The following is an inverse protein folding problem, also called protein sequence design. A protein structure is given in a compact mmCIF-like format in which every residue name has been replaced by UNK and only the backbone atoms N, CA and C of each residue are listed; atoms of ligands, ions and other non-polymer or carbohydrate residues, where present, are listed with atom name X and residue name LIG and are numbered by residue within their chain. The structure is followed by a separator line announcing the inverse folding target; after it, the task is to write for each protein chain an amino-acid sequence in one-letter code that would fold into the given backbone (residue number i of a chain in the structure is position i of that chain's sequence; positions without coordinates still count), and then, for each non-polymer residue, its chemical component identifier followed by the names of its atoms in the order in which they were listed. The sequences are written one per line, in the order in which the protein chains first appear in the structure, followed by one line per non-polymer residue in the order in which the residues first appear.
data_IF_843039256696
#
_entry.id   IF_843039256696
#
_cell.length_a   1.000
_cell.length_b   1.000
_cell.length_c   1.000
_cell.angle_alpha   90.00
_cell.angle_beta   90.00
_cell.angle_gamma   90.00
#
_symmetry.space_group_name_H-M   'P 1'
#
loop_
_entity.id
_entity.type
_entity.pdbx_description
1 polymer ?
#
# COMPACT_ATOMS: atom_id res chain seq x y z
N UNK A 1 -7.16 6.26 6.91
CA UNK A 1 -6.44 7.01 7.10
C UNK A 1 -6.26 8.29 6.73
N UNK A 2 -6.57 9.68 6.54
CA UNK A 2 -6.30 10.72 6.03
C UNK A 2 -7.11 11.55 5.71
N UNK A 3 -7.57 13.23 5.93
CA UNK A 3 -8.10 13.79 5.84
C UNK A 3 -7.92 14.71 4.56
N UNK A 4 -6.54 14.69 3.69
CA UNK A 4 -6.53 15.22 2.50
C UNK A 4 -7.27 14.95 1.85
N UNK A 5 -8.07 16.65 1.13
CA UNK A 5 -7.84 16.45 -0.56
C UNK A 5 -5.96 16.83 -0.25
N UNK A 6 -5.54 15.77 -1.16
CA UNK A 6 -3.96 15.70 -1.57
C UNK A 6 -4.43 16.25 -3.59
N UNK A 7 -3.32 17.37 -3.21
CA UNK A 7 -2.95 17.55 -4.84
C UNK A 7 -1.83 17.31 -5.41
N UNK A 8 -2.10 16.26 -6.54
CA UNK A 8 -1.04 15.69 -6.84
C UNK A 8 -0.44 15.83 -8.48
N UNK A 9 0.46 16.35 -8.67
CA UNK A 9 1.33 16.53 -10.09
C UNK A 9 1.01 15.46 -11.09
N UNK A 10 0.50 15.33 -12.07
CA UNK A 10 0.10 14.18 -12.99
C UNK A 10 1.19 14.54 -14.01
N UNK A 11 1.87 13.39 -14.72
CA UNK A 11 2.43 13.43 -16.38
C UNK A 11 1.90 12.95 -17.18
N UNK A 12 2.09 13.39 -18.20
CA UNK A 12 1.49 12.75 -19.64
C UNK A 12 2.03 11.82 -19.97
N UNK A 13 1.40 10.76 -20.75
CA UNK A 13 1.35 9.52 -20.71
C UNK A 13 2.62 9.00 -21.41
N UNK A 14 2.96 9.88 -22.50
CA UNK A 14 4.20 9.69 -23.22
C UNK A 14 5.47 10.16 -22.53
N UNK A 15 5.92 10.31 -21.67
CA UNK A 15 6.99 11.44 -20.56
C UNK A 15 7.40 9.77 -20.20
N UNK A 16 6.66 8.58 -19.32
CA UNK A 16 7.46 7.68 -18.94
C UNK A 16 7.89 7.01 -20.14
N UNK A 17 7.24 7.15 -21.10
CA UNK A 17 7.70 5.74 -22.08
C UNK A 17 8.92 6.16 -22.63
N UNK A 18 9.61 7.22 -22.85
CA UNK A 18 10.79 7.58 -22.73
C UNK A 18 11.75 7.74 -21.90
N UNK A 19 11.16 7.22 -20.64
CA UNK A 19 12.29 7.26 -19.46
C UNK A 19 12.57 5.49 -19.73
N UNK A 20 11.52 5.17 -19.87
CA UNK A 20 11.30 3.60 -20.38
C UNK A 20 12.57 2.91 -21.44
N UNK A 21 12.32 3.73 -22.50
CA UNK A 21 13.73 3.54 -23.65
C UNK A 21 14.76 4.56 -23.38
N UNK A 22 14.76 5.34 -22.35
CA UNK A 22 16.26 5.97 -22.46
C UNK A 22 17.22 5.12 -21.01
N UNK A 23 16.57 3.68 -21.00
CA UNK A 23 17.66 2.60 -20.30
C UNK A 23 17.71 1.49 -21.01
N UNK A 24 18.28 1.34 -22.15
CA UNK A 24 19.51 0.45 -22.59
C UNK A 24 20.38 0.39 -21.44
N UNK A 25 20.45 -0.60 -20.38
CA UNK A 25 21.35 -1.08 -19.70
C UNK A 25 22.38 -1.90 -20.70
N UNK A 26 23.55 -1.70 -20.64
CA UNK A 26 24.81 -2.73 -21.19
C UNK A 26 24.49 -4.03 -20.89
N UNK A 27 23.95 -4.79 -21.44
CA UNK A 27 23.92 -6.36 -21.24
C UNK A 27 24.98 -6.92 -21.37
N UNK A 28 25.99 -6.67 -20.55
CA UNK A 28 27.38 -7.60 -20.52
C UNK A 28 26.93 -8.32 -18.95
N UNK A 29 26.40 -9.57 -19.74
CA UNK A 29 26.50 -10.66 -17.95
C UNK A 29 26.86 -11.99 -18.62
N UNK A 30 28.43 -11.61 -19.26
CA UNK A 30 29.10 -12.79 -19.60
C UNK A 30 29.93 -13.07 -18.47
N UNK A 31 29.17 -14.02 -17.36
CA UNK A 31 29.49 -14.86 -16.86
C UNK A 31 28.82 -15.89 -15.96
N UNK A 32 28.42 -16.40 -17.09
CA UNK A 32 28.31 -17.64 -16.38
C UNK A 32 27.04 -18.73 -17.74
N UNK A 33 27.96 -18.30 -19.00
CA UNK A 33 27.69 -19.17 -20.27
C UNK A 33 28.22 -20.34 -20.31
N UNK A 34 26.81 -21.38 -20.30
CA UNK A 34 27.07 -23.15 -20.62
C UNK A 34 26.91 -23.67 -19.17
N UNK A 35 26.30 -24.31 -19.05
CA UNK A 35 25.56 -25.91 -18.74
C UNK A 35 24.85 -25.90 -16.83
N UNK A 36 23.66 -26.28 -16.73
CA UNK A 36 22.90 -26.60 -16.43
C UNK A 36 23.12 -26.97 -14.59
N UNK A 37 22.56 -26.61 -13.48
CA UNK A 37 22.55 -26.83 -12.82
C UNK A 37 21.71 -28.23 -11.71
N UNK A 38 21.00 -28.93 -12.53
CA UNK A 38 20.44 -30.04 -12.31
C UNK A 38 21.13 -31.21 -12.48
N UNK A 39 22.54 -31.34 -12.35
CA UNK A 39 23.29 -32.56 -12.37
C UNK A 39 22.68 -33.32 -11.34
N UNK A 40 22.72 -32.51 -10.05
CA UNK A 40 21.77 -33.60 -8.98
C UNK A 40 20.81 -34.18 -8.83
N UNK A 41 20.22 -34.47 -10.02
CA UNK A 41 18.45 -34.97 -10.41
C UNK A 41 18.70 -36.22 -11.48
N UNK A 42 20.34 -36.75 -11.97
CA UNK A 42 20.42 -37.39 -12.54
C UNK A 42 20.57 -39.18 -11.85
N UNK A 43 19.77 -39.86 -11.91
CA UNK A 43 20.05 -41.25 -11.13
C UNK A 43 19.88 -41.35 -9.50
N UNK A 44 18.62 -41.28 -8.84
CA UNK A 44 18.68 -41.16 -7.32
C UNK A 44 19.88 -39.99 -6.53
N UNK A 45 20.76 -40.84 -6.57
CA UNK A 45 21.13 -42.35 -6.29
C UNK A 45 21.05 -43.14 -7.69
N UNK A 46 21.87 -43.25 -9.09
CA UNK A 46 21.61 -44.30 -9.74
C UNK A 46 19.92 -44.89 -10.67
N UNK A 47 19.07 -44.72 -10.29
CA UNK A 47 17.97 -45.12 -9.37
C UNK A 47 17.30 -44.73 -8.46
N UNK A 48 17.25 -44.91 -6.97
CA UNK A 48 17.83 -46.36 -6.31
C UNK A 48 17.19 -47.55 -6.81
N UNK A 49 17.94 -48.57 -7.48
CA UNK A 49 19.95 -48.36 -8.03
C UNK A 49 20.46 -49.18 -9.44
N UNK A 50 20.76 -48.02 -9.90
CA UNK A 50 21.33 -48.27 -12.24
C UNK A 50 19.78 -47.82 -12.86
N UNK A 51 19.42 -47.14 -13.18
CA UNK A 51 18.33 -46.76 -14.06
C UNK A 51 18.99 -45.79 -15.33
N UNK A 52 18.88 -45.47 -16.89
CA UNK A 52 19.11 -44.25 -16.77
C UNK A 52 18.02 -42.88 -16.03
N UNK A 53 18.84 -41.77 -15.70
CA UNK A 53 18.28 -40.53 -15.54
C UNK A 53 17.64 -40.11 -15.46
N UNK A 54 16.98 -40.43 -16.83
CA UNK A 54 15.10 -40.11 -16.88
C UNK A 54 14.02 -40.51 -16.42
N UNK A 55 14.18 -41.50 -15.94
CA UNK A 55 13.31 -42.47 -15.29
C UNK A 55 13.05 -41.60 -13.80
N UNK A 56 14.16 -41.10 -13.20
CA UNK A 56 14.22 -40.33 -12.21
C UNK A 56 12.82 -39.44 -11.66
N UNK A 57 12.91 -38.45 -13.31
CA UNK A 57 12.02 -37.33 -13.29
C UNK A 57 10.70 -37.48 -13.47
N UNK A 58 9.95 -38.37 -13.95
CA UNK A 58 8.69 -38.67 -14.37
C UNK A 58 8.35 -39.39 -12.68
N UNK A 59 8.73 -40.07 -11.69
CA UNK A 59 8.99 -40.54 -10.53
C UNK A 59 8.61 -39.49 -9.39
N UNK A 60 9.16 -38.42 -10.07
CA UNK A 60 9.31 -37.34 -8.54
C UNK A 60 7.83 -36.18 -8.47
N UNK A 61 7.97 -36.22 -10.00
CA UNK A 61 6.38 -35.02 -10.36
C UNK A 61 4.95 -36.09 -10.22
N UNK A 62 5.29 -37.39 -10.42
CA UNK A 62 3.62 -37.86 -9.98
C UNK A 62 3.38 -38.21 -8.63
N UNK A 63 4.68 -37.47 -7.84
CA UNK A 63 4.64 -38.02 -6.22
C UNK A 63 4.46 -36.55 -5.21
N UNK A 64 5.44 -35.88 -5.85
CA UNK A 64 5.20 -34.42 -5.06
C UNK A 64 4.23 -33.46 -5.00
N UNK A 65 3.90 -33.37 -6.47
CA UNK A 65 2.66 -32.34 -6.85
C UNK A 65 1.44 -33.00 -5.74
N UNK A 66 0.80 -33.84 -5.59
CA UNK A 66 -0.50 -34.02 -4.41
C UNK A 66 -0.13 -34.12 -3.23
N UNK A 67 1.46 -34.31 -2.93
CA UNK A 67 1.65 -33.86 -1.43
C UNK A 67 2.00 -32.80 -0.82
N UNK A 68 2.76 -31.62 -1.58
CA UNK A 68 2.79 -30.12 -1.56
C UNK A 68 1.18 -29.45 -1.40
N UNK A 69 0.57 -29.85 -2.63
CA UNK A 69 -0.44 -28.91 -2.64
C UNK A 69 -2.06 -29.59 -1.44
N UNK A 70 -1.75 -30.56 -0.70
CA UNK A 70 -2.47 -31.67 0.27
C UNK A 70 -2.17 -31.12 1.55
N UNK A 71 -0.93 -31.05 1.62
CA UNK A 71 0.23 -30.43 2.75
C UNK A 71 -0.36 -28.88 2.92
N UNK A 72 -0.61 -28.35 2.15
CA UNK A 72 -0.24 -26.60 1.37
C UNK A 72 -1.95 -26.34 2.10
N UNK A 73 -2.93 -26.86 1.67
CA UNK A 73 -4.40 -26.83 1.64
C UNK A 73 -5.10 -26.68 3.03
N UNK A 74 -3.97 -28.38 3.70
CA UNK A 74 -4.54 -28.55 5.25
C UNK A 74 -3.98 -27.67 5.94
N UNK A 75 -3.20 -27.13 6.07
CA UNK A 75 -2.25 -26.50 6.86
C UNK A 75 -3.04 -24.90 6.68
N UNK A 76 -3.38 -24.15 5.28
CA UNK A 76 -4.24 -23.50 5.29
C UNK A 76 -5.44 -23.50 6.29
N UNK A 77 -6.27 -24.92 6.18
CA UNK A 77 -7.47 -25.28 6.41
C UNK A 77 -7.28 -24.96 7.73
N UNK A 78 -6.13 -25.83 8.91
CA UNK A 78 -6.10 -25.41 9.86
C UNK A 78 -5.97 -24.21 10.78
N UNK A 79 -4.98 -23.71 9.69
CA UNK A 79 -4.57 -21.66 10.33
C UNK A 79 -5.80 -21.20 9.72
N UNK A 80 -6.81 -21.06 8.91
CA UNK A 80 -7.65 -20.76 8.77
C UNK A 80 -8.74 -20.95 10.35
N UNK A 81 -9.20 -22.09 10.79
CA UNK A 81 -9.76 -22.93 12.38
C UNK A 81 -9.51 -21.79 13.08
N UNK A 82 -8.12 -22.69 13.32
CA UNK A 82 -7.32 -22.05 14.81
C UNK A 82 -7.31 -20.63 15.12
N UNK A 83 -6.85 -19.77 13.73
CA UNK A 83 -7.24 -18.39 14.47
C UNK A 83 -8.12 -17.90 14.42
N UNK A 84 -9.20 -18.28 13.78
CA UNK A 84 -10.58 -18.09 14.08
C UNK A 84 -11.20 -18.66 15.64
N UNK A 85 -10.62 -19.86 15.91
CA UNK A 85 -11.40 -20.24 17.12
C UNK A 85 -10.45 -19.53 18.12
N UNK A 86 -9.71 -18.90 18.45
CA UNK A 86 -8.44 -18.87 19.29
C UNK A 86 -8.99 -17.10 19.96
N UNK A 87 -9.79 -16.27 18.48
CA UNK A 87 -10.27 -15.50 19.49
C UNK A 87 -11.47 -15.57 19.56
N UNK A 88 -12.44 -14.70 20.71
CA UNK A 88 -13.78 -14.64 21.40
C UNK A 88 -14.20 -14.06 20.46
N UNK A 89 -15.58 -14.39 19.92
CA UNK A 89 -16.50 -13.62 19.22
C UNK A 89 -16.53 -12.57 19.83
N UNK A 90 -15.86 -11.01 18.87
CA UNK A 90 -15.54 -9.75 19.19
C UNK A 90 -17.11 -9.42 19.85
N UNK A 91 -16.67 -8.45 20.78
CA UNK A 91 -18.27 -7.06 20.57
C UNK A 91 -18.60 -6.88 19.92
N UNK A 92 -19.95 -6.44 19.77
CA UNK A 92 -20.69 -5.80 18.15
C UNK A 92 -19.96 -4.43 18.08
N UNK A 93 -19.29 -3.74 18.52
CA UNK A 93 -18.50 -2.58 18.42
C UNK A 93 -17.13 -2.63 18.10
N UNK A 94 -16.28 -4.20 18.29
CA UNK A 94 -14.88 -4.43 18.07
C UNK A 94 -14.55 -4.79 16.66
N UNK A 95 -13.27 -4.15 15.91
CA UNK A 95 -12.84 -4.45 14.54
C UNK A 95 -11.84 -4.84 14.44
N UNK A 96 -11.18 -6.12 13.98
CA UNK A 96 -10.18 -6.99 13.81
C UNK A 96 -9.63 -6.12 12.58
N UNK A 97 -8.41 -5.78 12.44
CA UNK A 97 -7.57 -5.37 11.47
C UNK A 97 -6.23 -6.30 11.43
N UNK A 98 -5.94 -7.12 10.14
CA UNK A 98 -4.74 -7.67 9.81
C UNK A 98 -3.82 -7.25 8.53
N UNK A 99 -2.60 -7.06 8.87
CA UNK A 99 -1.65 -7.09 8.00
C UNK A 99 -1.59 -7.56 7.09
N UNK A 100 -0.92 -7.25 5.78
CA UNK A 100 -0.75 -7.50 4.77
C UNK A 100 0.08 -9.31 4.95
N UNK A 101 0.67 -9.45 5.48
CA UNK A 101 1.67 -10.51 5.71
C UNK A 101 1.10 -11.36 6.56
N UNK A 102 0.05 -11.29 7.47
CA UNK A 102 -0.85 -12.15 8.07
C UNK A 102 -0.22 -12.19 9.86
N UNK A 103 1.23 -11.84 9.89
CA UNK A 103 1.69 -11.87 11.29
C UNK A 103 1.21 -10.68 12.43
N UNK A 104 0.29 -9.89 11.91
CA UNK A 104 0.09 -9.08 13.03
C UNK A 104 -1.72 -8.82 12.77
N UNK A 105 -2.16 -8.98 14.06
CA UNK A 105 -3.75 -8.67 13.78
C UNK A 105 -4.13 -7.90 14.95
N UNK A 106 -5.04 -6.51 15.05
CA UNK A 106 -5.59 -6.20 16.15
C UNK A 106 -6.66 -5.84 15.72
N UNK A 107 -7.81 -6.49 17.29
CA UNK A 107 -8.83 -5.70 17.62
C UNK A 107 -8.68 -4.55 18.04
N UNK A 108 -9.63 -3.42 17.26
CA UNK A 108 -10.03 -2.13 18.18
C UNK A 108 -11.21 -2.26 18.64
N UNK A 109 -11.34 -1.85 19.93
CA UNK A 109 -12.47 -1.00 20.41
C UNK A 109 -13.24 -0.20 19.61
N UNK A 110 -12.90 0.82 18.72
CA UNK A 110 -13.76 1.46 18.49
C UNK A 110 -13.50 1.50 16.83
N UNK A 111 -13.49 1.21 15.67
CA UNK A 111 -13.84 1.59 14.70
C UNK A 111 -14.60 2.66 13.39
N UNK A 112 -14.26 3.74 12.94
CA UNK A 112 -14.76 4.74 12.69
C UNK A 112 -14.59 4.92 11.19
N UNK A 113 -15.66 5.04 10.28
CA UNK A 113 -15.59 5.57 8.90
C UNK A 113 -16.28 6.41 8.48
N UNK A 114 -16.13 7.73 8.90
CA UNK A 114 -16.37 9.13 8.46
C UNK A 114 -17.03 9.63 7.01
N UNK A 115 -18.29 9.79 6.65
CA UNK A 115 -18.24 10.47 5.22
C UNK A 115 -18.05 11.20 4.38
N UNK A 116 -18.06 12.17 5.38
CA UNK A 116 -17.82 13.91 5.46
C UNK A 116 -16.54 14.13 6.31
N UNK A 117 -16.73 15.12 5.69
CA UNK A 117 -15.21 15.82 6.40
C UNK A 117 -15.43 16.26 8.34
N UNK A 118 -16.60 17.23 8.26
CA UNK A 118 -16.91 17.67 9.54
C UNK A 118 -17.37 16.42 10.52
N UNK A 119 -17.58 15.21 10.18
CA UNK A 119 -17.79 14.16 10.86
C UNK A 119 -16.06 13.95 11.06
N UNK A 120 -14.78 13.73 10.22
CA UNK A 120 -13.91 13.45 10.85
C UNK A 120 -13.00 14.34 11.74
N UNK A 121 -13.73 15.92 11.29
CA UNK A 121 -12.75 16.86 12.37
C UNK A 121 -13.63 16.48 13.42
N UNK A 122 -15.01 16.71 13.75
CA UNK A 122 -15.55 16.24 14.93
C UNK A 122 -15.06 15.23 15.73
N UNK A 123 -15.02 14.33 14.90
CA UNK A 123 -14.06 12.91 15.53
C UNK A 123 -12.92 13.13 16.34
N UNK A 124 -11.79 13.82 15.79
CA UNK A 124 -10.53 13.79 15.67
C UNK A 124 -10.42 14.86 17.00
N UNK A 125 -11.38 15.49 17.19
CA UNK A 125 -11.52 16.74 18.00
C UNK A 125 -11.94 16.03 19.29
N UNK A 126 -13.09 15.39 19.19
CA UNK A 126 -13.56 14.38 20.18
C UNK A 126 -12.56 13.36 20.97
N UNK A 127 -11.86 12.66 20.20
CA UNK A 127 -10.66 11.93 20.40
C UNK A 127 -9.77 12.76 21.44
N UNK A 128 -9.37 14.16 20.63
CA UNK A 128 -8.39 14.50 21.37
C UNK A 128 -8.72 14.94 22.48
N UNK A 129 -9.91 15.68 22.82
CA UNK A 129 -11.03 16.26 24.05
C UNK A 129 -11.17 14.76 25.41
N UNK A 130 -11.23 13.87 24.75
CA UNK A 130 -11.37 12.54 25.21
C UNK A 130 -10.14 12.05 25.98
N UNK A 131 -9.11 12.45 25.78
CA UNK A 131 -7.41 11.77 25.44
C UNK A 131 -7.15 10.42 25.03
N UNK A 132 -8.50 10.21 24.25
CA UNK A 132 -8.60 8.87 23.41
C UNK A 132 -7.53 8.91 22.30
N UNK A 133 -6.57 7.80 22.29
CA UNK A 133 -5.74 7.36 20.90
C UNK A 133 -6.62 6.93 20.26
N UNK A 134 -7.00 7.55 18.49
CA UNK A 134 -7.27 7.46 17.41
C UNK A 134 -5.96 7.48 15.70
N UNK A 135 -5.83 6.11 15.44
CA UNK A 135 -5.17 5.91 14.59
C UNK A 135 -5.57 5.55 13.29
N UNK A 136 -5.27 6.86 12.54
CA UNK A 136 -5.54 7.09 10.90
C UNK A 136 -5.38 5.75 10.29
N UNK A 137 -6.05 4.37 9.75
CA UNK A 137 -6.05 3.33 9.23
C UNK A 137 -6.31 3.26 7.61
N UNK A 138 -5.22 2.58 6.79
CA UNK A 138 -5.46 2.16 5.54
C UNK A 138 -6.13 1.21 5.17
N UNK A 139 -6.07 -0.05 3.87
CA UNK A 139 -6.71 -0.37 3.67
C UNK A 139 -5.45 -2.11 4.27
N UNK A 140 -4.49 -1.93 4.91
CA UNK A 140 -4.03 -3.28 5.77
C UNK A 140 -2.95 -3.32 5.06
N UNK A 141 -2.43 -2.97 3.15
CA UNK A 141 -1.36 -3.49 2.79
C UNK A 141 -0.06 -3.36 3.04
N UNK A 142 -0.09 -2.47 4.57
CA UNK A 142 1.64 -2.37 5.31
C UNK A 142 1.93 -3.99 5.71
N UNK A 143 2.90 -4.29 5.73
CA UNK A 143 3.37 -5.28 6.72
C UNK A 143 3.57 -5.02 8.21
N UNK A 144 4.12 -4.03 8.60
CA UNK A 144 4.40 -3.54 9.84
C UNK A 144 2.85 -3.45 10.79
N UNK A 145 1.75 -3.41 10.16
CA UNK A 145 0.80 -3.04 11.21
C UNK A 145 0.70 -1.59 11.48
N UNK A 146 1.41 -0.72 11.18
CA UNK A 146 1.80 0.82 12.08
C UNK A 146 0.48 1.64 12.07
N UNK A 147 -0.41 1.30 11.53
CA UNK A 147 -1.66 1.83 11.30
C UNK A 147 -2.60 1.57 12.35
N UNK A 148 -2.48 0.31 12.88
CA UNK A 148 -3.25 -0.17 14.12
C UNK A 148 -3.45 0.27 15.51
N UNK A 149 -4.23 0.24 15.84
CA UNK A 149 -4.90 0.73 17.47
C UNK A 149 -5.46 0.20 18.14
N UNK A 150 -5.48 -0.48 19.29
CA UNK A 150 -6.70 -1.64 20.17
C UNK A 150 -7.60 -0.26 20.28
N UNK A 151 -7.49 0.93 20.63
CA UNK A 151 -8.28 1.89 21.38
C UNK A 151 -9.04 2.37 20.37
N UNK A 152 -8.18 2.75 19.58
CA UNK A 152 -9.29 3.37 18.17
C UNK A 152 -8.75 3.67 16.44
N UNK A 153 -9.36 3.40 15.85
CA UNK A 153 -8.25 3.41 14.43
C UNK A 153 -10.20 4.47 13.77
N UNK A 154 -9.20 5.40 12.34
CA UNK A 154 -10.19 5.67 11.65
C UNK A 154 -10.15 5.19 9.84
N UNK A 155 -10.78 4.57 9.31
CA UNK A 155 -10.54 4.15 7.84
C UNK A 155 -11.16 5.45 7.24
N UNK A 156 -11.20 5.89 5.84
CA UNK A 156 -11.59 6.72 4.86
C UNK A 156 -12.54 6.15 3.72
N UNK A 157 -13.38 5.02 3.73
CA UNK A 157 -13.60 4.31 2.72
C UNK A 157 -14.78 4.73 1.58
N UNK A 158 -14.88 6.47 2.60
CA UNK A 158 -16.19 6.77 2.20
C UNK A 158 -15.74 8.26 1.14
N UNK A 159 -14.82 8.90 2.58
CA UNK A 159 -13.87 9.99 1.97
C UNK A 159 -13.21 9.50 0.34
N UNK A 160 -13.55 9.12 -0.40
CA UNK A 160 -12.41 8.60 -1.46
C UNK A 160 -13.38 9.35 -3.24
N UNK A 161 -13.36 10.83 -3.24
CA UNK A 161 -13.85 11.11 -4.26
C UNK A 161 -12.77 12.00 -4.98
N UNK A 162 -12.75 11.97 -6.20
CA UNK A 162 -11.81 12.62 -7.39
C UNK A 162 -12.56 14.14 -6.91
N UNK A 163 -12.44 15.47 -6.50
CA UNK A 163 -12.97 16.41 -6.37
C UNK A 163 -12.86 17.44 -7.85
N UNK A 164 -11.52 17.20 -8.18
CA UNK A 164 -11.04 18.48 -9.60
C UNK A 164 -9.77 17.14 -10.42
N UNK A 165 -9.98 17.94 -11.49
CA UNK A 165 -8.85 17.75 -12.22
C UNK A 165 -8.60 19.32 -13.17
N UNK A 166 -7.28 19.37 -12.97
CA UNK A 166 -6.59 20.26 -14.61
C UNK A 166 -5.64 19.88 -14.80
N UNK A 167 -6.28 19.59 -16.67
CA UNK A 167 -5.26 19.22 -17.18
C UNK A 167 -3.82 20.17 -17.75
N UNK A 168 -4.04 21.50 -17.68
CA UNK A 168 -3.11 22.14 -18.24
C UNK A 168 -2.31 22.12 -16.89
N UNK A 169 -2.34 22.54 -15.89
CA UNK A 169 -1.48 22.35 -14.91
C UNK A 169 -1.26 21.02 -14.28
N UNK A 170 -1.54 19.88 -15.05
CA UNK A 170 -1.83 18.36 -14.39
C UNK A 170 -1.42 18.12 -13.02
N UNK A 171 -3.15 18.96 -12.24
CA UNK A 171 -2.79 18.83 -10.96
C UNK A 171 -4.57 17.94 -11.43
N UNK A 172 -4.42 16.96 -10.01
CA UNK A 172 -5.76 16.47 -9.37
C UNK A 172 -5.82 16.05 -7.79
N UNK A 173 -7.00 16.60 -7.41
CA UNK A 173 -7.73 16.76 -6.85
C UNK A 173 -8.17 16.00 -5.89
N UNK A 174 -7.60 15.17 -5.37
CA UNK A 174 -8.70 13.66 -4.40
C UNK A 174 -8.96 13.75 -3.20
N UNK A 175 -9.68 13.00 -2.88
CA UNK A 175 -10.01 12.54 -1.17
C UNK A 175 -9.01 11.29 -0.89
N UNK A 176 -8.49 11.25 0.09
CA UNK A 176 -7.48 10.73 0.38
C UNK A 176 -8.11 9.08 0.70
N UNK A 177 -8.99 8.74 0.71
CA UNK A 177 -9.64 7.26 0.91
C UNK A 177 -9.96 6.57 -0.75
N UNK A 178 -9.58 7.95 -1.59
CA UNK A 178 -9.87 6.82 -3.00
C UNK A 178 -8.55 6.39 -3.33
N UNK A 179 -8.81 4.61 -3.93
CA UNK A 179 -7.71 3.99 -4.37
C UNK A 179 -6.62 4.50 -5.75
N UNK A 180 -5.55 4.35 -5.67
CA UNK A 180 -4.86 4.66 -6.87
C UNK A 180 -5.25 3.82 -7.90
N UNK A 181 -5.78 3.13 -8.05
CA UNK A 181 -6.84 2.74 -9.35
C UNK A 181 -7.89 3.52 -9.43
N UNK A 182 -8.40 4.14 -8.97
CA UNK A 182 -9.74 5.12 -9.02
C UNK A 182 -8.99 6.70 -9.62
N UNK A 183 -7.68 6.97 -9.07
CA UNK A 183 -7.02 8.29 -9.46
C UNK A 183 -6.35 8.29 -10.98
N UNK A 184 -6.00 6.60 -11.32
CA UNK A 184 -5.60 6.17 -12.66
C UNK A 184 -6.47 6.37 -13.57
N UNK A 185 -7.89 5.91 -13.18
CA UNK A 185 -9.10 5.68 -13.89
C UNK A 185 -9.24 7.19 -14.52
N UNK A 186 -9.46 7.94 -13.12
CA UNK A 186 -9.89 9.53 -13.64
C UNK A 186 -9.04 10.19 -14.49
N UNK A 187 -7.54 9.75 -14.17
CA UNK A 187 -6.63 10.74 -15.13
C UNK A 187 -6.61 9.82 -16.84
N UNK A 188 -6.95 8.97 -16.82
CA UNK A 188 -6.84 8.35 -17.97
C UNK A 188 -7.44 9.13 -18.95
N UNK A 189 -8.84 9.60 -18.83
CA UNK A 189 -10.16 10.12 -19.88
C UNK A 189 -8.72 11.45 -19.97
N UNK A 190 -7.86 11.91 -19.57
CA UNK A 190 -7.18 13.54 -19.54
C UNK A 190 -5.82 13.68 -20.00
N UNK A 191 -5.76 11.67 -20.48
CA UNK A 191 -3.69 11.63 -21.01
C UNK A 191 -3.03 11.22 -19.98
N UNK A 192 -3.52 11.75 -18.89
CA UNK A 192 -2.37 11.72 -17.78
C UNK A 192 -2.35 10.54 -17.04
N UNK A 193 -1.33 10.70 -16.18
CA UNK A 193 -0.98 9.52 -15.28
C UNK A 193 -0.17 9.79 -13.82
N UNK A 194 -0.44 9.11 -12.91
CA UNK A 194 0.80 9.48 -11.64
C UNK A 194 2.73 9.10 -12.08
N UNK A 195 3.57 9.89 -12.01
CA UNK A 195 4.89 9.87 -12.04
C UNK A 195 5.75 8.73 -11.71
N UNK A 196 5.34 7.93 -10.57
CA UNK A 196 5.46 6.87 -9.92
C UNK A 196 4.31 6.02 -9.18
N UNK A 197 4.75 4.59 -9.40
CA UNK A 197 3.25 4.10 -8.45
C UNK A 197 3.77 2.56 -8.00
N UNK A 198 3.34 1.87 -6.76
CA UNK A 198 4.00 0.98 -6.07
C UNK A 198 3.11 -0.18 -7.05
N UNK A 199 4.19 -1.63 -6.45
CA UNK A 199 3.47 -2.49 -6.99
C UNK A 199 1.98 -3.22 -6.88
N UNK A 200 1.09 -2.57 -6.33
CA UNK A 200 -0.06 -2.66 -5.34
C UNK A 200 -0.94 -1.28 -5.74
N UNK A 201 -2.10 -1.57 -5.86
CA UNK A 201 -2.73 -0.02 -6.63
C UNK A 201 -4.17 -0.33 -5.65
N UNK A 202 -4.44 -0.93 -5.18
CA UNK A 202 -5.94 -0.88 -3.99
C UNK A 202 -5.08 -0.20 -2.96
N UNK A 203 -3.89 0.45 -3.00
CA UNK A 203 -3.84 1.41 -1.41
C UNK A 203 -4.45 2.81 -1.78
N UNK A 204 -4.78 3.32 -0.83
CA UNK A 204 -5.65 4.50 -0.53
C UNK A 204 -4.90 5.49 -0.65
N UNK A 205 -5.29 6.87 -1.56
CA UNK A 205 -4.10 7.56 -1.62
C UNK A 205 -3.32 8.12 -0.38
N UNK A 206 -4.30 8.61 0.54
CA UNK A 206 -3.60 8.80 1.62
C UNK A 206 -2.08 8.02 2.62
N UNK A 207 -2.65 6.54 2.48
CA UNK A 207 -1.59 5.74 2.82
C UNK A 207 -0.58 5.88 1.48
N UNK A 208 -0.74 5.92 0.50
CA UNK A 208 0.48 5.67 -0.19
C UNK A 208 1.45 7.21 -0.26
N UNK A 209 0.68 8.02 -0.22
CA UNK A 209 1.35 9.33 0.43
C UNK A 209 2.38 9.23 1.66
N UNK A 210 1.24 8.96 2.96
CA UNK A 210 2.17 9.18 3.90
C UNK A 210 3.44 8.17 4.01
N UNK A 211 3.47 6.89 3.14
CA UNK A 211 4.52 6.18 3.15
C UNK A 211 5.71 6.43 2.06
N UNK A 212 5.24 7.42 2.17
CA UNK A 212 6.86 7.83 0.61
C UNK A 212 6.51 6.40 -0.53
N UNK A 213 5.37 6.38 -1.15
CA UNK A 213 5.09 5.28 -1.91
C UNK A 213 6.37 5.21 -3.28
N UNK A 214 6.93 4.59 -3.83
CA UNK A 214 8.02 4.27 -4.96
C UNK A 214 7.54 3.17 -5.90
N UNK A 215 8.06 3.39 -7.08
CA UNK A 215 8.22 2.44 -7.91
C UNK A 215 9.52 2.19 -8.47
N UNK A 216 9.97 2.06 -9.84
CA UNK A 216 11.03 0.97 -10.63
C UNK A 216 11.40 2.58 -11.56
N UNK A 217 12.38 3.33 -11.12
CA UNK A 217 13.08 4.16 -11.92
C UNK A 217 13.89 5.19 -10.99
N UNK A 218 14.94 5.26 -11.27
CA UNK A 218 15.85 5.84 -10.13
C UNK A 218 15.60 7.39 -10.69
N UNK A 219 15.13 8.01 -11.86
CA UNK A 219 15.19 9.39 -12.37
C UNK A 219 13.32 9.77 -11.98
N UNK A 220 13.28 9.01 -11.39
CA UNK A 220 11.60 8.98 -10.87
C UNK A 220 11.18 9.36 -9.31
N UNK A 221 10.76 10.55 -9.09
CA UNK A 221 10.62 11.24 -7.49
C UNK A 221 9.61 10.04 -6.68
N UNK A 222 9.63 9.94 -5.37
CA UNK A 222 8.61 9.08 -4.49
C UNK A 222 7.42 10.06 -4.76
N UNK A 223 6.05 9.49 -4.33
CA UNK A 223 5.01 10.03 -4.46
C UNK A 223 4.89 11.33 -3.50
N UNK A 224 5.49 11.62 -2.48
CA UNK A 224 5.24 12.75 -1.71
C UNK A 224 5.96 13.83 -2.38
N UNK A 225 7.19 13.92 -2.90
CA UNK A 225 7.45 14.95 -4.29
C UNK A 225 6.58 15.58 -5.37
N UNK A 226 5.25 14.13 -5.45
CA UNK A 226 4.45 14.57 -6.37
C UNK A 226 3.29 15.41 -5.60
N UNK A 227 2.88 15.67 -4.60
CA UNK A 227 2.11 16.21 -3.91
C UNK A 227 2.76 17.78 -3.94
N UNK A 228 1.97 18.24 -3.99
CA UNK A 228 1.68 19.87 -3.82
C UNK A 228 0.76 20.57 -2.69
N UNK A 229 -0.27 20.00 -2.31
CA UNK A 229 -0.88 21.02 -1.76
C UNK A 229 -1.70 19.71 -1.00
N UNK A 230 -2.16 19.97 0.12
CA UNK A 230 -2.94 18.69 1.13
C UNK A 230 -3.50 19.33 2.09
N UNK A 231 -4.66 19.00 2.58
CA UNK A 231 -5.18 19.41 3.93
C UNK A 231 -5.29 18.07 5.16
N UNK A 232 -4.68 18.90 6.58
CA UNK A 232 -4.12 18.09 7.22
C UNK A 232 -4.99 18.64 8.41
N UNK A 233 -6.51 17.37 8.97
CA UNK A 233 -7.42 17.47 9.96
C UNK A 233 -6.42 17.27 11.23
N UNK A 234 -6.23 18.15 12.66
CA UNK A 234 -4.79 18.20 13.41
C UNK A 234 -5.89 17.86 14.51
N UNK A 235 -5.47 17.37 15.74
CA UNK A 235 -6.54 17.13 17.36
C UNK A 235 -6.95 18.30 17.81
N UNK A 236 -5.97 19.40 17.88
CA UNK A 236 -5.99 21.47 18.13
C UNK A 236 -6.20 22.02 17.53
N UNK A 237 -6.09 22.33 16.08
CA UNK A 237 -5.87 23.40 15.13
C UNK A 237 -6.73 23.34 14.10
N UNK A 238 -7.99 22.34 14.27
CA UNK A 238 -8.32 21.92 13.35
C UNK A 238 -8.10 21.91 12.03
N UNK A 239 -8.39 22.19 10.49
CA UNK A 239 -8.00 21.39 9.37
C UNK A 239 -7.05 22.46 8.74
N UNK A 240 -5.63 21.96 9.21
CA UNK A 240 -4.60 22.86 8.14
C UNK A 240 -4.67 22.54 6.80
N UNK A 241 -4.44 23.73 5.73
CA UNK A 241 -4.58 23.33 4.23
C UNK A 241 -3.04 24.04 3.78
N UNK A 242 -2.06 23.43 3.98
CA UNK A 242 -0.84 23.25 3.68
C UNK A 242 0.06 23.00 2.24
N UNK A 243 0.57 23.92 1.65
CA UNK A 243 1.64 23.79 -0.09
C UNK A 243 2.72 23.72 0.31
N UNK A 244 3.06 23.37 -0.65
CA UNK A 244 4.79 23.18 -1.50
C UNK A 244 4.85 24.77 -1.72
N UNK A 245 3.92 25.45 -2.20
CA UNK A 245 3.93 26.39 -2.76
C UNK A 245 3.20 27.69 -1.55
N UNK A 246 2.67 27.42 -0.73
CA UNK A 246 2.89 28.42 0.33
C UNK A 246 4.08 29.61 0.68
N UNK A 247 4.20 31.18 0.87
CA UNK A 247 4.01 32.11 0.94
C UNK A 247 5.07 31.78 2.67
N UNK A 248 4.38 31.74 3.50
CA UNK A 248 5.29 31.08 4.92
C UNK A 248 5.73 29.98 4.85
N UNK A 249 7.26 30.60 5.23
CA UNK A 249 8.02 29.71 5.48
C UNK A 249 7.91 28.26 6.81
N UNK A 250 7.02 28.66 7.53
CA UNK A 250 6.22 27.46 8.44
C UNK A 250 5.72 26.86 7.75
N UNK A 251 4.66 27.51 6.78
CA UNK A 251 3.76 26.37 6.69
C UNK A 251 4.36 25.00 5.48
N UNK A 252 5.47 25.79 4.77
CA UNK A 252 6.40 24.96 4.18
C UNK A 252 7.19 23.99 4.45
N UNK A 253 7.88 24.27 5.66
CA UNK A 253 8.12 23.26 6.74
C UNK A 253 7.39 22.58 6.91
N UNK A 254 6.25 22.91 7.61
CA UNK A 254 5.16 21.79 8.16
C UNK A 254 4.37 21.17 6.96
N UNK A 255 4.21 21.53 5.76
CA UNK A 255 3.92 20.48 4.61
C UNK A 255 5.30 19.76 4.25
N UNK A 256 6.11 19.67 4.38
CA UNK A 256 7.23 18.98 4.05
C UNK A 256 7.23 17.91 5.70
N UNK A 257 6.87 18.07 6.80
CA UNK A 257 6.70 17.13 7.79
C UNK A 257 5.10 16.22 7.22
N UNK A 258 4.61 16.99 7.11
CA UNK A 258 3.40 16.35 6.93
C UNK A 258 2.92 15.43 5.74
N UNK A 259 3.39 15.32 4.65
CA UNK A 259 3.40 14.53 3.33
C UNK A 259 4.16 13.26 3.42
N UNK A 260 4.94 12.61 4.52
CA UNK A 260 5.50 11.71 5.27
C UNK A 260 5.54 11.58 6.47
N UNK A 261 4.19 11.73 7.16
CA UNK A 261 3.83 11.76 7.96
C UNK A 261 3.57 10.33 8.91
N UNK A 262 3.79 9.11 8.62
CA UNK A 262 2.98 8.18 8.65
C UNK A 262 1.67 8.31 9.77
N UNK A 263 0.87 9.44 9.70
CA UNK A 263 -0.21 9.52 10.14
C UNK A 263 -0.20 10.10 11.63
N UNK A 264 1.02 10.09 11.40
CA UNK A 264 1.11 10.96 13.08
C UNK A 264 1.06 12.53 13.68
N UNK A 265 0.69 12.89 12.44
CA UNK A 265 0.64 14.19 12.74
C UNK A 265 -0.55 15.11 12.78
N UNK A 266 -1.32 13.82 12.33
CA UNK A 266 -2.60 14.58 11.98
C UNK A 266 -3.00 12.96 10.99
N UNK A 267 -4.64 13.40 10.44
CA UNK A 267 -5.10 12.82 9.40
C UNK A 267 -5.56 13.52 7.98
#
# INVERSE_FOLDING_TARGET
MVGCVSLVRAVPKQHIRNVWEARKVPTEFELLDKEDPFSYYRGKSEKFANMTPEDRVAKLIRIGFPIAVTSGLIALYYWREEVQKRVPPLAPHEHTQTNWSGTRAVSTKRFFQPETLEELESLVAHAHRSGSRLRPVGAGLSPNGLAFDKDGMVSLAHLDKVLSIDPANRRITVQAGARVTQVLEALRGHGLTLQNLASINEQHMGGFVQVSAHGTGAGLPPVDEQVVAMKLVTPALGTLSLSADSADPADRALFRLARVGLGSLGV
#
